data_IF_173328820322
#
_entry.id   IF_173328820322
#
_cell.length_a   1.000
_cell.length_b   1.000
_cell.length_c   1.000
_cell.angle_alpha   90.00
_cell.angle_beta   90.00
_cell.angle_gamma   90.00
#
_symmetry.space_group_name_H-M   'P 1'
#
loop_
_entity.id
_entity.type
_entity.pdbx_description
1 polymer ?
#
# COMPACT_ATOMS: atom_id res chain seq x y z
N UNK A 1 -7.41 -18.98 -14.56
CA UNK A 1 -8.67 -18.38 -14.22
C UNK A 1 -7.90 -17.38 -13.27
N UNK A 2 -7.95 -15.85 -13.47
CA UNK A 2 -6.99 -15.24 -12.35
C UNK A 2 -8.23 -14.75 -11.42
N UNK A 3 -8.25 -15.04 -10.06
CA UNK A 3 -9.13 -14.83 -9.12
C UNK A 3 -8.35 -13.18 -8.23
N UNK A 4 -8.72 -12.31 -8.95
CA UNK A 4 -8.91 -10.97 -8.00
C UNK A 4 -10.00 -11.10 -6.65
N UNK A 5 -9.20 -11.59 -5.88
CA UNK A 5 -9.71 -11.45 -4.63
C UNK A 5 -10.02 -9.83 -4.60
N UNK A 6 -11.04 -9.46 -3.61
CA UNK A 6 -11.31 -8.38 -3.95
C UNK A 6 -10.34 -7.19 -3.12
N UNK A 7 -9.73 -6.20 -3.03
CA UNK A 7 -9.16 -5.56 -2.65
C UNK A 7 -9.86 -4.84 -1.46
N UNK A 8 -9.59 -5.55 0.05
CA UNK A 8 -9.80 -5.38 1.15
C UNK A 8 -9.45 -4.03 2.19
N UNK A 9 -9.91 -2.68 2.29
CA UNK A 9 -9.42 -1.81 2.50
C UNK A 9 -8.94 -2.26 4.08
N UNK A 10 -9.91 -2.70 4.55
CA UNK A 10 -10.09 -2.83 6.31
C UNK A 10 -8.60 -3.84 6.18
N UNK A 11 -8.13 -4.75 5.27
CA UNK A 11 -6.91 -5.17 5.94
C UNK A 11 -6.10 -4.54 5.56
N UNK A 12 -6.04 -3.49 4.69
CA UNK A 12 -5.16 -2.92 4.01
C UNK A 12 -4.28 -1.77 5.35
N UNK A 13 -5.58 -1.29 5.61
CA UNK A 13 -5.49 -0.23 7.43
C UNK A 13 -4.76 -1.29 8.07
N UNK A 14 -4.88 -2.62 8.36
CA UNK A 14 -4.49 -2.90 9.41
C UNK A 14 -3.30 -3.51 9.19
N UNK A 15 -2.96 -3.60 8.17
CA UNK A 15 -1.10 -3.78 8.18
C UNK A 15 -0.30 -3.03 7.67
N UNK A 16 -1.13 -1.82 7.56
CA UNK A 16 -0.17 -0.34 7.42
C UNK A 16 -0.15 0.13 8.36
N UNK A 17 1.34 0.51 8.79
CA UNK A 17 2.40 1.60 9.84
C UNK A 17 2.03 2.85 9.41
N UNK A 18 2.47 2.90 8.07
CA UNK A 18 2.41 4.63 7.70
C UNK A 18 2.02 4.55 6.25
N UNK A 19 1.59 5.27 5.86
CA UNK A 19 1.31 5.48 4.32
C UNK A 19 1.81 7.50 3.80
N UNK A 20 3.24 7.76 3.09
CA UNK A 20 3.68 8.94 2.83
C UNK A 20 3.25 9.49 0.57
N UNK A 21 2.51 10.12 1.11
CA UNK A 21 2.17 10.18 -0.79
C UNK A 21 3.05 11.52 -0.95
N UNK A 22 3.98 11.52 -1.77
CA UNK A 22 4.91 12.55 -2.51
C UNK A 22 4.24 12.88 -3.82
N UNK A 23 3.97 14.52 -3.37
CA UNK A 23 3.49 15.04 -4.58
C UNK A 23 2.51 14.91 -5.53
N UNK A 24 1.75 13.46 -5.23
CA UNK A 24 1.00 12.72 -6.33
C UNK A 24 1.51 11.63 -7.45
N UNK A 25 3.22 11.77 -7.10
CA UNK A 25 3.79 11.13 -8.59
C UNK A 25 4.12 9.45 -7.26
N UNK A 26 4.26 9.65 -6.47
CA UNK A 26 4.72 8.28 -5.24
C UNK A 26 4.25 8.36 -4.11
N UNK A 27 3.89 6.72 -3.92
CA UNK A 27 3.72 6.38 -2.29
C UNK A 27 4.45 5.72 -1.87
N UNK A 28 4.54 5.72 -0.97
CA UNK A 28 5.57 5.04 0.12
C UNK A 28 4.64 4.48 1.44
N UNK A 29 4.47 3.00 1.21
CA UNK A 29 3.75 2.37 2.62
C UNK A 29 4.74 1.33 2.89
N UNK A 30 4.44 1.88 4.68
CA UNK A 30 5.30 0.99 5.50
C UNK A 30 4.38 0.17 6.23
N UNK A 31 4.79 -1.42 6.24
CA UNK A 31 4.03 -2.51 6.84
C UNK A 31 4.44 -2.34 8.42
N UNK A 32 3.44 -3.28 8.83
CA UNK A 32 3.57 -3.06 10.91
C UNK A 32 5.04 -3.95 10.60
N UNK A 33 5.42 -4.80 9.81
CA UNK A 33 6.93 -5.89 9.73
C UNK A 33 7.87 -5.10 9.05
N UNK A 34 7.99 -3.74 9.27
CA UNK A 34 8.92 -2.71 8.62
C UNK A 34 9.04 -2.92 7.08
N UNK A 35 8.32 -3.83 6.03
CA UNK A 35 8.68 -4.05 4.98
C UNK A 35 8.61 -2.31 4.08
N UNK A 36 8.94 -1.89 3.45
CA UNK A 36 8.79 -1.13 2.81
C UNK A 36 8.60 -1.08 1.24
N UNK A 37 7.15 -0.76 1.20
CA UNK A 37 6.64 -0.91 -0.67
C UNK A 37 6.77 0.69 -1.06
N UNK A 38 7.17 0.27 -2.10
CA UNK A 38 7.16 2.25 -2.81
C UNK A 38 6.37 1.94 -4.09
N UNK A 39 5.57 2.59 -4.81
CA UNK A 39 4.75 2.88 -5.98
C UNK A 39 4.90 4.21 -6.80
N UNK A 40 5.41 4.36 -8.22
CA UNK A 40 4.91 5.41 -9.01
C UNK A 40 3.69 5.05 -9.35
N UNK A 41 2.98 6.17 -9.51
CA UNK A 41 1.76 6.89 -9.96
C UNK A 41 1.96 7.63 -11.19
N UNK A 42 1.59 6.53 -12.51
CA UNK A 42 1.83 6.54 -13.71
C UNK A 42 0.54 7.14 -14.27
#
# INVERSE_FOLDING_TARGET
MQVYERFEIDLFFSITEKMTVLEGEKIIVSLLDKTEVEVVIE
#
